data_IF_526072909838
#
_entry.id   IF_526072909838
#
_cell.length_a   1.000
_cell.length_b   1.000
_cell.length_c   1.000
_cell.angle_alpha   90.00
_cell.angle_beta   90.00
_cell.angle_gamma   90.00
#
_symmetry.space_group_name_H-M   'P 1'
#
loop_
_entity.id
_entity.type
_entity.pdbx_description
1 polymer ?
#
# COMPACT_ATOMS: atom_id res chain seq x y z
N UNK A 1 -3.49 -0.30 -30.32
CA UNK A 1 -4.51 -0.22 -29.21
C UNK A 1 -3.54 -0.87 -28.34
N UNK A 2 -3.21 -0.91 -26.74
CA UNK A 2 -2.56 -2.06 -25.99
C UNK A 2 -3.46 -2.84 -25.52
N UNK A 3 -2.69 -4.51 -25.90
CA UNK A 3 -3.10 -5.38 -25.32
C UNK A 3 -4.55 -5.22 -24.53
N UNK A 4 -5.62 -5.85 -24.12
CA UNK A 4 -6.70 -5.02 -23.60
C UNK A 4 -6.99 -5.99 -22.04
N UNK A 5 -5.71 -6.38 -21.74
CA UNK A 5 -5.45 -6.77 -20.15
C UNK A 5 -4.09 -5.91 -19.89
N UNK A 6 -3.85 -4.93 -20.60
CA UNK A 6 -2.52 -4.36 -20.29
C UNK A 6 -3.75 -2.56 -19.65
N UNK A 7 -3.56 -2.09 -18.21
CA UNK A 7 -3.88 -0.92 -17.87
C UNK A 7 -3.08 0.20 -17.08
N UNK A 8 -3.76 1.18 -17.37
CA UNK A 8 -2.73 2.34 -16.29
C UNK A 8 -1.38 2.11 -16.36
N UNK A 9 -0.61 1.93 -17.26
CA UNK A 9 0.69 1.66 -17.68
C UNK A 9 1.38 2.68 -19.00
N UNK A 10 1.95 3.75 -18.79
CA UNK A 10 2.66 3.53 -20.38
C UNK A 10 3.30 2.36 -21.10
N UNK A 11 2.96 1.80 -22.26
CA UNK A 11 3.39 0.75 -22.67
C UNK A 11 4.48 1.59 -24.04
N UNK A 12 5.77 0.73 -24.58
CA UNK A 12 6.28 0.73 -25.09
C UNK A 12 5.81 1.82 -26.80
N UNK A 13 4.65 1.10 -26.87
CA UNK A 13 3.80 1.14 -28.23
C UNK A 13 3.48 2.55 -27.93
N UNK A 14 2.47 2.82 -27.08
CA UNK A 14 1.98 4.51 -26.50
C UNK A 14 2.87 5.67 -26.81
N UNK A 15 4.15 5.31 -26.12
CA UNK A 15 5.29 6.09 -26.08
C UNK A 15 6.24 6.44 -27.35
N UNK A 16 6.37 5.65 -27.98
CA UNK A 16 7.11 5.79 -29.43
C UNK A 16 6.51 4.75 -30.33
N UNK A 17 5.03 4.64 -30.39
CA UNK A 17 4.71 4.16 -31.69
C UNK A 17 4.62 5.00 -33.18
N UNK A 18 3.72 6.16 -32.56
CA UNK A 18 4.12 6.91 -33.64
C UNK A 18 4.90 7.85 -34.16
N UNK A 19 6.37 8.11 -33.25
CA UNK A 19 7.42 8.62 -33.57
C UNK A 19 8.15 7.51 -34.25
N UNK A 20 8.29 6.05 -34.21
CA UNK A 20 8.97 5.57 -34.79
C UNK A 20 7.96 4.74 -35.96
N UNK A 21 6.73 5.33 -36.37
CA UNK A 21 5.59 5.04 -37.51
C UNK A 21 5.46 3.37 -37.11
N UNK A 22 5.42 2.79 -36.00
CA UNK A 22 5.22 1.22 -36.06
C UNK A 22 4.21 1.21 -36.80
N UNK A 23 3.56 -0.04 -37.35
CA UNK A 23 3.03 -0.97 -37.89
C UNK A 23 1.67 -1.64 -37.16
N UNK A 24 0.88 -2.04 -37.69
CA UNK A 24 -0.56 -2.53 -37.08
C UNK A 24 0.40 -3.40 -36.72
N UNK A 25 0.80 -4.33 -37.05
CA UNK A 25 1.71 -5.86 -36.53
C UNK A 25 1.80 -5.82 -35.81
N UNK A 26 3.02 -4.58 -36.25
CA UNK A 26 4.06 -4.39 -34.91
C UNK A 26 3.87 -3.92 -33.71
N UNK A 27 2.76 -3.06 -33.76
CA UNK A 27 2.28 -2.96 -32.63
C UNK A 27 1.59 -3.96 -31.44
N UNK A 28 0.44 -5.14 -32.44
CA UNK A 28 0.41 -5.97 -31.63
C UNK A 28 1.23 -6.72 -31.56
N UNK A 29 2.10 -6.88 -32.04
CA UNK A 29 3.39 -7.87 -31.40
C UNK A 29 3.74 -7.48 -30.06
N UNK A 30 4.41 -6.17 -30.12
CA UNK A 30 5.17 -5.16 -28.78
C UNK A 30 4.20 -5.60 -27.95
N UNK A 31 3.06 -5.39 -27.84
CA UNK A 31 1.66 -5.21 -27.06
C UNK A 31 1.20 -6.75 -26.28
N UNK A 32 1.35 -7.52 -27.23
CA UNK A 32 1.69 -9.01 -26.89
C UNK A 32 3.12 -8.99 -25.78
N UNK A 33 3.91 -8.96 -26.31
CA UNK A 33 5.51 -8.91 -25.34
C UNK A 33 5.40 -8.23 -24.12
N UNK A 34 4.46 -7.14 -24.19
CA UNK A 34 4.27 -6.62 -22.81
C UNK A 34 3.50 -6.86 -21.52
N UNK A 35 2.47 -7.45 -22.31
CA UNK A 35 1.52 -8.45 -21.61
C UNK A 35 2.06 -9.67 -20.86
N UNK A 36 2.35 -10.54 -21.67
CA UNK A 36 3.76 -11.70 -20.91
C UNK A 36 4.50 -11.30 -20.27
N UNK A 37 5.41 -10.18 -20.21
CA UNK A 37 6.26 -9.81 -19.63
C UNK A 37 5.62 -9.28 -18.42
N UNK A 38 4.71 -8.69 -18.31
CA UNK A 38 4.03 -8.12 -17.05
C UNK A 38 3.08 -9.04 -16.31
N UNK A 39 2.43 -9.73 -17.24
CA UNK A 39 2.31 -11.36 -16.57
C UNK A 39 2.93 -11.79 -15.79
N UNK A 40 4.12 -12.38 -16.39
CA UNK A 40 5.59 -12.78 -15.95
C UNK A 40 6.06 -12.40 -14.75
N UNK A 41 6.00 -11.12 -15.02
CA UNK A 41 6.49 -10.03 -13.64
C UNK A 41 5.97 -10.19 -12.64
N UNK A 42 4.70 -10.54 -12.68
CA UNK A 42 3.80 -10.31 -11.85
C UNK A 42 3.59 -11.95 -11.03
N UNK A 43 3.43 -12.87 -11.73
CA UNK A 43 3.14 -14.18 -11.25
C UNK A 43 4.78 -15.43 -11.00
N UNK A 44 5.99 -14.83 -11.51
CA UNK A 44 6.55 -15.69 -11.70
C UNK A 44 6.87 -16.47 -11.08
N UNK A 45 7.04 -17.75 -10.25
CA UNK A 45 7.27 -19.17 -9.77
C UNK A 45 8.94 -18.82 -9.58
N UNK A 46 9.51 -18.41 -10.91
CA UNK A 46 11.03 -18.95 -10.85
C UNK A 46 12.02 -18.05 -9.15
N UNK A 47 12.54 -19.01 -8.60
CA UNK A 47 13.20 -18.11 -7.26
C UNK A 47 14.69 -17.71 -7.71
N UNK A 48 14.70 -17.51 -9.19
CA UNK A 48 16.15 -16.82 -9.41
C UNK A 48 15.22 -15.46 -10.71
N UNK A 49 14.05 -14.52 -10.18
CA UNK A 49 13.68 -13.68 -11.21
C UNK A 49 13.99 -12.65 -10.78
N UNK A 50 15.12 -12.30 -11.63
CA UNK A 50 15.83 -10.96 -11.67
C UNK A 50 14.77 -10.10 -12.71
N UNK A 51 14.42 -9.34 -12.00
CA UNK A 51 13.56 -8.32 -12.55
C UNK A 51 14.46 -7.49 -13.83
N UNK A 52 15.05 -7.01 -13.53
CA UNK A 52 16.27 -5.80 -13.81
C UNK A 52 16.97 -7.01 -15.38
N UNK A 53 17.12 -8.10 -15.25
CA UNK A 53 17.72 -9.36 -16.37
C UNK A 53 16.22 -9.20 -17.13
N UNK A 54 15.11 -9.38 -16.76
CA UNK A 54 13.62 -9.99 -17.70
C UNK A 54 13.88 -8.89 -18.58
N UNK A 55 13.53 -7.33 -17.41
CA UNK A 55 13.60 -6.08 -18.17
C UNK A 55 14.37 -5.93 -19.26
N UNK A 56 15.47 -5.92 -19.35
CA UNK A 56 16.63 -6.48 -20.88
C UNK A 56 16.41 -6.53 -21.59
N UNK A 57 15.56 -8.28 -21.47
CA UNK A 57 15.57 -9.05 -22.40
C UNK A 57 14.30 -8.84 -22.89
N UNK A 58 13.12 -8.29 -22.49
CA UNK A 58 11.82 -7.65 -23.36
C UNK A 58 12.12 -7.11 -23.59
N UNK A 59 13.28 -5.81 -23.46
CA UNK A 59 13.54 -4.60 -24.47
C UNK A 59 13.98 -4.90 -25.39
N UNK A 60 15.29 -5.94 -25.44
CA UNK A 60 16.45 -6.78 -26.22
C UNK A 60 15.14 -7.35 -27.58
N UNK A 61 13.73 -7.47 -26.97
CA UNK A 61 12.88 -8.58 -27.91
C UNK A 61 12.66 -7.55 -28.74
N UNK A 62 11.95 -6.29 -27.97
CA UNK A 62 11.41 -5.30 -28.96
C UNK A 62 12.23 -4.59 -29.73
N UNK A 63 13.54 -4.45 -29.52
CA UNK A 63 14.48 -3.83 -30.52
C UNK A 63 14.60 -4.46 -31.29
N UNK A 64 14.31 -6.11 -31.53
CA UNK A 64 14.46 -7.20 -32.54
C UNK A 64 13.55 -7.03 -33.30
N UNK A 65 12.34 -6.24 -33.19
CA UNK A 65 11.08 -6.08 -33.56
C UNK A 65 11.15 -4.89 -34.27
N UNK A 66 12.06 -4.02 -34.25
CA UNK A 66 12.00 -3.03 -35.11
C UNK A 66 12.83 -2.93 -36.62
N UNK A 67 12.78 -2.13 -37.58
CA UNK A 67 13.59 -2.28 -38.83
C UNK A 67 14.55 -1.58 -38.58
N UNK A 68 15.55 -1.63 -39.38
CA UNK A 68 16.71 -0.55 -38.88
C UNK A 68 16.66 1.32 -39.12
N UNK A 69 15.75 1.22 -39.95
CA UNK A 69 15.74 2.80 -39.78
C UNK A 69 14.65 3.46 -38.31
N UNK A 70 13.96 2.15 -38.18
CA UNK A 70 13.21 2.60 -36.41
C UNK A 70 14.16 2.16 -35.58
N UNK A 71 14.92 1.52 -35.92
CA UNK A 71 16.41 1.79 -34.50
C UNK A 71 17.04 2.54 -34.72
N UNK A 72 17.45 3.57 -35.35
CA UNK A 72 18.23 4.43 -36.19
C UNK A 72 17.31 5.36 -34.98
N UNK A 73 16.34 5.96 -35.72
CA UNK A 73 15.55 6.85 -34.96
C UNK A 73 15.18 6.46 -33.45
N UNK A 74 14.43 5.32 -32.96
CA UNK A 74 14.66 5.28 -31.83
C UNK A 74 15.99 5.51 -30.67
N UNK A 75 17.08 5.42 -31.04
CA UNK A 75 18.35 5.85 -30.84
C UNK A 75 18.40 7.59 -30.54
N UNK A 76 18.61 7.93 -31.76
CA UNK A 76 17.89 9.52 -32.11
C UNK A 76 17.03 10.05 -30.76
N UNK A 77 15.48 9.63 -30.35
CA UNK A 77 14.94 10.33 -29.72
C UNK A 77 15.67 9.95 -28.60
N UNK A 78 16.08 8.68 -28.11
CA UNK A 78 16.71 8.20 -26.76
C UNK A 78 17.99 9.28 -26.59
N UNK A 79 18.62 9.71 -26.88
CA UNK A 79 20.32 10.92 -27.35
C UNK A 79 19.25 12.05 -27.09
N UNK A 80 18.21 12.96 -27.46
CA UNK A 80 17.57 14.01 -27.35
C UNK A 80 16.63 14.14 -25.85
N UNK A 81 16.03 12.98 -25.73
CA UNK A 81 15.62 12.76 -24.23
C UNK A 81 16.60 13.20 -23.49
N UNK A 82 17.95 12.37 -23.55
CA UNK A 82 19.20 12.66 -22.43
C UNK A 82 19.95 14.19 -22.46
N UNK A 83 19.60 14.70 -23.34
CA UNK A 83 20.37 16.01 -23.86
C UNK A 83 19.53 16.97 -22.90
N UNK A 84 18.15 16.74 -22.90
CA UNK A 84 16.89 17.70 -22.80
C UNK A 84 16.83 17.70 -21.01
N UNK A 85 17.17 16.48 -20.49
CA UNK A 85 17.69 16.76 -19.42
C UNK A 85 18.43 17.16 -18.71
N UNK A 86 19.89 17.24 -19.62
CA UNK A 86 20.62 17.75 -19.11
C UNK A 86 21.09 19.07 -19.15
N UNK A 87 20.10 19.80 -20.24
CA UNK A 87 19.85 21.13 -20.26
C UNK A 87 19.08 21.71 -18.82
N UNK A 88 17.82 21.14 -18.48
CA UNK A 88 17.19 21.54 -17.48
C UNK A 88 18.02 21.81 -16.20
N UNK A 89 18.98 23.07 -15.54
CA UNK A 89 19.73 23.10 -14.46
C UNK A 89 18.70 23.49 -13.22
N UNK A 90 18.22 22.13 -12.81
CA UNK A 90 17.50 21.88 -11.31
C UNK A 90 18.04 22.32 -10.33
N UNK A 91 19.26 22.44 -10.18
CA UNK A 91 20.56 22.61 -8.88
C UNK A 91 20.67 24.20 -9.05
N UNK A 92 21.16 24.49 -9.87
CA UNK A 92 21.15 26.30 -10.26
C UNK A 92 19.99 27.23 -9.95
N UNK A 93 18.52 26.47 -10.32
CA UNK A 93 17.47 27.76 -9.78
C UNK A 93 17.03 27.46 -8.23
N UNK A 94 17.35 26.09 -8.02
CA UNK A 94 17.21 25.43 -6.76
C UNK A 94 17.92 26.37 -5.97
N UNK A 95 19.33 26.81 -6.28
CA UNK A 95 20.00 27.32 -5.52
C UNK A 95 19.86 28.24 -5.42
N UNK A 96 19.57 29.58 -6.60
CA UNK A 96 19.33 30.77 -6.69
C UNK A 96 17.66 30.67 -5.51
N UNK A 97 16.90 30.13 -5.61
CA UNK A 97 15.97 30.37 -4.41
C UNK A 97 16.51 30.78 -2.96
N UNK A 98 17.37 29.48 -2.97
CA UNK A 98 17.99 29.62 -1.26
C UNK A 98 18.27 30.87 -0.81
N UNK A 99 19.57 31.44 -1.91
CA UNK A 99 20.40 32.49 -1.94
C UNK A 99 19.36 33.50 -1.40
N UNK A 100 18.13 33.69 -2.31
CA UNK A 100 17.50 34.61 -1.75
C UNK A 100 16.68 34.86 -0.61
N UNK A 101 16.45 33.01 0.20
CA UNK A 101 15.94 32.75 1.12
C UNK A 101 16.57 33.54 2.50
N UNK A 102 17.85 32.81 1.92
CA UNK A 102 18.96 32.66 3.29
C UNK A 102 19.86 34.37 3.03
N UNK A 103 19.22 35.29 2.57
CA UNK A 103 20.32 36.31 2.16
C UNK A 103 21.05 37.26 2.95
N UNK A 104 19.76 37.47 4.64
CA UNK A 104 20.06 38.21 5.67
C UNK A 104 21.12 37.54 6.40
N UNK A 105 21.33 35.78 6.35
CA UNK A 105 22.53 35.17 6.72
C UNK A 105 24.02 35.72 6.43
N UNK A 106 24.37 36.39 4.82
CA UNK A 106 25.38 36.91 4.99
C UNK A 106 26.46 35.71 4.37
N UNK A 107 25.92 34.80 3.63
CA UNK A 107 26.55 33.69 3.57
C UNK A 107 27.31 33.37 2.47
N UNK A 108 28.87 33.43 2.17
CA UNK A 108 28.86 33.01 0.58
C UNK A 108 28.50 31.97 0.32
N UNK A 109 28.81 31.28 -1.05
CA UNK A 109 28.03 31.14 -1.88
C UNK A 109 28.43 29.34 -1.02
N UNK A 110 29.90 29.07 -0.89
CA UNK A 110 29.97 27.77 -0.15
C UNK A 110 29.45 27.61 1.11
N UNK A 111 29.37 28.44 1.75
CA UNK A 111 28.62 28.56 3.30
C UNK A 111 26.89 28.00 3.19
N UNK A 112 26.45 28.58 1.77
CA UNK A 112 24.93 28.11 1.74
C UNK A 112 25.01 27.00 1.03
N UNK A 113 25.86 26.54 0.50
CA UNK A 113 25.69 25.00 -0.08
C UNK A 113 25.95 24.42 1.08
N UNK A 114 26.85 24.17 2.10
CA UNK A 114 26.85 23.75 3.08
C UNK A 114 25.49 23.57 4.23
N UNK A 115 25.06 24.76 4.31
CA UNK A 115 24.06 25.44 4.84
C UNK A 115 22.86 24.14 4.16
N UNK A 116 22.10 24.20 3.12
CA UNK A 116 21.50 23.15 2.08
C UNK A 116 21.97 21.83 2.85
N UNK A 117 23.18 21.08 3.12
CA UNK A 117 23.48 20.02 2.87
C UNK A 117 22.89 19.79 4.67
N UNK A 118 23.33 20.49 5.31
CA UNK A 118 23.13 20.69 6.97
C UNK A 118 21.33 20.44 7.14
N UNK A 119 20.48 21.52 6.37
CA UNK A 119 18.94 21.32 6.33
C UNK A 119 18.88 20.24 5.68
N UNK A 120 19.03 19.65 4.55
CA UNK A 120 18.95 19.05 4.44
C UNK A 120 18.79 17.25 5.25
N UNK A 121 19.77 16.97 6.08
CA UNK A 121 20.47 16.17 7.14
C UNK A 121 19.47 16.36 8.50
N UNK A 122 19.32 17.70 8.33
CA UNK A 122 17.95 17.83 9.29
C UNK A 122 16.51 17.16 8.75
N UNK A 123 16.10 17.78 7.75
CA UNK A 123 15.18 16.83 7.61
C UNK A 123 14.72 15.25 7.35
N UNK A 124 16.22 15.11 7.09
CA UNK A 124 15.93 13.96 7.02
C UNK A 124 15.95 12.67 8.63
N UNK A 125 16.82 13.29 9.10
CA UNK A 125 16.27 13.13 10.94
C UNK A 125 15.46 13.45 11.14
N UNK A 126 14.76 14.22 11.39
CA UNK A 126 13.48 14.65 11.42
C UNK A 126 12.51 13.43 11.28
N UNK A 127 12.58 13.38 10.02
CA UNK A 127 11.71 12.12 9.11
C UNK A 127 12.24 10.39 9.66
N UNK A 128 13.07 10.50 10.05
CA UNK A 128 14.07 9.06 10.56
C UNK A 128 13.25 8.41 12.27
N UNK A 129 13.85 10.17 12.86
CA UNK A 129 13.30 10.16 14.63
C UNK A 129 12.36 10.23 14.93
N UNK A 130 11.04 10.46 13.41
CA UNK A 130 9.47 10.34 13.64
C UNK A 130 8.98 9.24 13.34
N UNK A 131 10.06 8.11 13.30
CA UNK A 131 9.78 6.18 13.08
C UNK A 131 8.72 6.65 13.96
N UNK A 132 7.75 5.51 13.34
CA UNK A 132 6.53 5.23 13.93
C UNK A 132 5.31 6.17 13.42
N UNK A 133 4.01 5.01 13.83
CA UNK A 133 2.63 5.45 12.90
C UNK A 133 2.35 6.67 12.33
N UNK A 134 1.57 7.38 11.73
CA UNK A 134 0.63 8.39 10.84
C UNK A 134 0.10 9.28 11.92
N UNK A 135 -0.04 8.65 12.85
CA UNK A 135 -1.54 8.53 13.49
C UNK A 135 -1.45 9.28 15.24
N UNK A 136 -0.45 9.83 15.99
CA UNK A 136 -0.38 10.02 16.95
C UNK A 136 0.78 11.92 16.56
N UNK A 137 0.83 12.30 15.61
CA UNK A 137 1.43 13.39 15.25
C UNK A 137 0.60 14.34 14.70
N UNK A 138 0.36 15.74 15.66
CA UNK A 138 0.27 17.45 15.36
C UNK A 138 1.51 17.66 14.45
N UNK A 139 1.07 18.46 13.34
CA UNK A 139 2.08 18.95 12.90
C UNK A 139 3.44 20.15 13.75
N UNK A 140 2.91 20.34 15.00
CA UNK A 140 3.02 21.06 16.19
C UNK A 140 4.22 20.48 16.61
N UNK A 141 4.19 19.18 16.97
CA UNK A 141 5.08 18.31 17.42
C UNK A 141 6.62 17.99 16.03
N UNK A 142 6.25 18.04 15.01
CA UNK A 142 7.33 18.03 13.97
C UNK A 142 8.37 18.98 14.17
N UNK A 143 7.58 20.03 14.21
CA UNK A 143 7.98 21.51 14.05
C UNK A 143 8.93 21.36 15.08
N UNK A 144 8.47 21.30 16.56
CA UNK A 144 9.06 21.66 17.60
C UNK A 144 10.61 20.31 17.48
N UNK A 145 10.40 18.97 16.73
CA UNK A 145 11.51 17.86 16.64
C UNK A 145 12.12 18.61 15.79
N UNK A 146 11.91 19.19 14.89
CA UNK A 146 13.07 19.60 13.19
C UNK A 146 13.55 21.30 13.89
N UNK A 147 13.14 21.94 14.67
CA UNK A 147 13.74 23.06 15.46
C UNK A 147 14.74 22.98 16.68
N UNK A 148 14.73 21.84 16.95
CA UNK A 148 15.42 21.40 18.53
C UNK A 148 16.95 20.76 17.85
N UNK A 149 16.46 20.24 16.64
CA UNK A 149 17.28 18.80 15.87
C UNK A 149 18.22 20.38 15.09
N UNK A 150 17.67 21.07 14.44
CA UNK A 150 18.33 22.50 13.93
C UNK A 150 19.05 23.33 14.62
N UNK A 151 18.30 23.46 15.93
CA UNK A 151 19.28 23.95 16.98
C UNK A 151 20.55 23.27 17.12
N UNK A 152 20.43 22.66 17.17
CA UNK A 152 21.98 21.33 17.61
C UNK A 152 23.27 21.77 16.61
N UNK A 153 22.58 21.34 15.59
CA UNK A 153 23.40 21.67 14.25
C UNK A 153 23.69 22.69 13.74
N UNK A 154 22.90 23.76 13.90
CA UNK A 154 23.22 25.20 13.23
C UNK A 154 24.52 25.66 13.97
N UNK A 155 24.06 25.29 14.96
CA UNK A 155 25.23 26.28 16.10
C UNK A 155 26.72 26.15 16.12
N UNK A 156 26.66 24.49 15.69
CA UNK A 156 28.12 24.97 15.14
C UNK A 156 29.00 25.42 14.07
N UNK A 157 27.94 25.37 13.14
CA UNK A 157 28.16 25.58 12.16
C UNK A 157 27.85 27.87 11.88
N UNK A 158 26.48 28.36 11.80
CA UNK A 158 26.04 29.65 12.06
C UNK A 158 26.62 30.52 13.91
N UNK A 159 27.07 31.68 13.59
CA UNK A 159 27.30 32.41 14.36
C UNK A 159 25.95 32.89 15.42
N UNK A 160 25.84 33.21 16.81
CA UNK A 160 24.92 33.36 17.61
C UNK A 160 23.74 34.49 16.45
N UNK A 161 24.69 35.53 15.84
CA UNK A 161 23.47 36.44 15.19
C UNK A 161 22.88 36.09 13.83
N UNK A 162 23.83 35.29 13.18
CA UNK A 162 23.39 34.26 12.05
C UNK A 162 22.03 33.83 12.61
N UNK A 163 22.79 32.64 13.74
CA UNK A 163 21.65 31.59 13.97
C UNK A 163 20.01 32.43 14.43
N UNK A 164 19.97 33.43 14.86
CA UNK A 164 19.26 33.92 15.34
C UNK A 164 18.29 34.65 14.12
N UNK A 165 18.79 35.22 12.94
CA UNK A 165 18.14 35.42 11.83
C UNK A 165 17.81 34.48 11.19
N UNK A 166 18.34 33.27 11.13
CA UNK A 166 17.73 31.88 10.45
C UNK A 166 16.68 31.76 11.03
N UNK A 167 16.19 31.60 12.57
CA UNK A 167 15.20 31.84 13.20
C UNK A 167 13.93 32.53 12.85
N UNK A 168 14.34 34.12 12.50
CA UNK A 168 13.19 34.88 12.17
C UNK A 168 12.77 34.47 10.52
N UNK A 169 14.13 34.00 9.69
CA UNK A 169 13.86 33.77 8.20
C UNK A 169 12.82 32.58 8.52
N UNK A 170 12.70 31.38 9.08
CA UNK A 170 12.21 30.43 9.43
C UNK A 170 10.99 30.52 9.89
N UNK A 171 10.88 31.79 11.03
CA UNK A 171 9.86 31.86 11.35
C UNK A 171 8.74 32.80 10.41
N UNK A 172 9.05 33.48 9.66
CA UNK A 172 8.52 34.13 8.60
C UNK A 172 7.85 33.62 7.50
N UNK A 173 9.10 32.56 7.44
CA UNK A 173 8.18 31.64 5.88
C UNK A 173 7.00 30.78 6.76
N UNK A 174 7.03 30.08 7.76
CA UNK A 174 6.07 29.67 8.42
C UNK A 174 4.63 30.63 8.98
N UNK A 175 4.82 31.57 9.56
CA UNK A 175 3.75 32.92 9.17
C UNK A 175 3.21 33.03 7.56
N UNK A 176 3.88 33.09 6.80
CA UNK A 176 3.39 33.12 5.48
C UNK A 176 2.76 31.70 5.20
N UNK A 177 3.07 30.56 5.50
CA UNK A 177 3.09 29.34 5.08
C UNK A 177 1.36 29.20 5.90
N UNK A 178 1.48 29.79 7.22
CA UNK A 178 0.16 30.15 7.85
C UNK A 178 -0.85 30.57 7.51
N UNK A 179 -0.64 31.53 7.59
CA UNK A 179 -1.55 33.00 6.08
C UNK A 179 -1.74 32.10 5.35
N UNK A 180 -1.08 31.63 4.17
CA UNK A 180 -1.67 30.76 2.97
C UNK A 180 -2.85 30.02 3.41
N UNK A 181 -2.22 29.53 3.79
CA UNK A 181 -3.10 28.21 4.79
C UNK A 181 -5.02 28.98 5.17
N UNK A 182 -4.80 29.82 5.94
CA UNK A 182 -5.94 30.81 6.57
C UNK A 182 -6.37 31.29 5.11
N UNK A 183 -6.24 31.96 4.13
CA UNK A 183 -6.55 32.34 3.23
C UNK A 183 -7.16 31.31 2.03
N UNK A 184 -6.11 30.08 2.31
CA UNK A 184 -7.42 28.87 1.59
C UNK A 184 -8.84 28.61 1.83
N UNK A 185 -8.66 28.46 3.59
CA UNK A 185 -9.69 28.17 4.43
C UNK A 185 -10.98 29.12 4.00
N UNK A 186 -10.68 30.44 3.57
CA UNK A 186 -11.37 31.64 3.15
C UNK A 186 -11.95 30.98 1.87
N UNK A 187 -11.22 30.45 1.22
CA UNK A 187 -11.62 30.73 -0.39
C UNK A 187 -12.12 29.09 -0.51
N UNK A 188 -11.86 28.24 -0.01
CA UNK A 188 -12.77 26.92 0.37
C UNK A 188 -13.84 26.82 1.41
N UNK A 189 -14.18 28.09 1.81
CA UNK A 189 -15.33 28.20 2.28
C UNK A 189 -16.18 29.36 2.15
N UNK A 190 -15.83 29.71 0.73
CA UNK A 190 -16.12 31.46 0.44
C UNK A 190 -17.77 31.80 0.77
N UNK A 191 -18.70 30.37 0.80
CA UNK A 191 -20.09 31.09 0.52
C UNK A 191 -20.42 31.02 2.48
N UNK A 192 -19.74 30.48 2.81
CA UNK A 192 -19.53 31.22 4.78
C UNK A 192 -19.10 32.24 4.84
N UNK A 193 -18.73 33.27 4.33
CA UNK A 193 -17.75 34.55 4.31
C UNK A 193 -17.49 34.60 5.67
N UNK A 194 -16.45 33.58 5.86
CA UNK A 194 -15.44 33.73 7.13
C UNK A 194 -14.73 34.70 7.36
N UNK A 195 -14.90 35.32 8.64
CA UNK A 195 -13.80 36.08 9.23
C UNK A 195 -12.07 35.25 9.45
N UNK A 196 -11.37 36.48 9.31
CA UNK A 196 -9.73 35.59 9.73
C UNK A 196 -9.92 35.30 11.25
N UNK A 197 -10.39 36.05 12.16
CA UNK A 197 -10.46 34.74 13.00
C UNK A 197 -11.13 33.75 13.13
N UNK A 198 -12.38 33.11 12.26
CA UNK A 198 -12.81 32.13 12.53
C UNK A 198 -12.13 31.26 11.48
N UNK A 199 -11.46 31.72 10.11
CA UNK A 199 -10.46 30.52 9.67
C UNK A 199 -9.63 30.05 10.26
N UNK A 200 -8.79 31.44 11.00
CA UNK A 200 -7.76 30.61 12.08
C UNK A 200 -8.22 29.66 12.47
N UNK A 201 -9.34 29.72 13.47
CA UNK A 201 -9.84 28.84 14.50
C UNK A 201 -9.87 27.61 14.15
N UNK A 202 -10.41 27.29 12.37
CA UNK A 202 -10.62 26.20 11.88
C UNK A 202 -9.06 25.50 11.27
N UNK A 203 -8.27 26.27 11.19
CA UNK A 203 -6.84 25.95 11.05
C UNK A 203 -6.63 25.36 11.71
N UNK A 204 -6.31 25.68 13.15
CA UNK A 204 -5.98 25.17 14.50
C UNK A 204 -6.64 24.49 14.89
N UNK A 205 -8.20 23.96 14.64
CA UNK A 205 -8.60 22.67 14.65
C UNK A 205 -7.99 21.63 13.60
N UNK A 206 -8.04 21.86 12.53
CA UNK A 206 -7.81 20.91 11.87
C UNK A 206 -5.72 20.06 12.02
N UNK A 207 -5.12 21.60 12.27
CA UNK A 207 -3.86 20.84 13.63
C UNK A 207 -3.86 19.96 14.40
N UNK A 208 -4.71 20.19 15.33
CA UNK A 208 -4.59 19.67 16.80
C UNK A 208 -6.03 18.74 16.48
N UNK A 209 -6.36 18.55 15.33
CA UNK A 209 -8.13 17.21 15.76
C UNK A 209 -7.04 15.63 15.78
N UNK A 210 -7.42 15.12 16.47
CA UNK A 210 -7.62 13.29 16.91
C UNK A 210 -7.58 12.98 15.27
N UNK A 211 -6.79 11.36 14.56
CA UNK A 211 -7.65 10.89 14.09
C UNK A 211 -8.18 9.67 15.09
N UNK A 212 -8.07 9.31 16.54
CA UNK A 212 -8.59 8.27 16.87
C UNK A 212 -9.37 8.26 18.20
N UNK A 213 -10.33 8.06 18.22
CA UNK A 213 -11.60 7.85 19.62
C UNK A 213 -10.37 7.68 21.29
N UNK A 214 -10.79 7.92 21.99
CA UNK A 214 -10.85 7.78 23.47
C UNK A 214 -10.04 5.95 23.63
N UNK A 215 -10.41 4.91 22.88
CA UNK A 215 -10.33 3.70 23.07
C UNK A 215 -8.83 3.66 22.33
N UNK A 216 -8.11 4.45 21.24
CA UNK A 216 -7.10 4.39 20.03
C UNK A 216 -7.70 3.80 19.02
N UNK A 217 -8.85 3.63 19.22
CA UNK A 217 -9.45 3.67 17.36
C UNK A 217 -9.85 4.36 16.53
N UNK A 218 -9.02 3.87 15.09
CA UNK A 218 -9.50 5.41 14.11
C UNK A 218 -10.58 5.71 13.90
N UNK A 219 -11.18 6.83 13.98
CA UNK A 219 -12.35 7.36 13.87
C UNK A 219 -12.81 6.76 12.25
N UNK A 220 -14.54 6.97 12.29
CA UNK A 220 -14.89 6.88 10.91
C UNK A 220 -14.97 8.28 10.11
N UNK A 221 -14.89 8.41 8.66
CA UNK A 221 -15.08 9.87 8.07
C UNK A 221 -16.78 10.72 9.01
N UNK A 222 -18.08 9.77 9.00
CA UNK A 222 -18.65 10.09 9.85
C UNK A 222 -18.47 10.81 11.23
N UNK A 223 -17.46 10.05 11.86
CA UNK A 223 -17.54 10.58 13.14
C UNK A 223 -16.62 11.61 13.30
N UNK A 224 -15.51 11.84 12.77
CA UNK A 224 -14.78 12.89 12.10
C UNK A 224 -15.89 14.24 11.92
N UNK A 225 -17.08 14.04 11.17
CA UNK A 225 -18.10 14.64 10.47
C UNK A 225 -19.09 15.17 11.91
N UNK A 226 -19.23 14.68 12.38
CA UNK A 226 -20.29 15.09 13.78
C UNK A 226 -18.94 15.74 14.53
N UNK A 227 -17.59 15.52 15.09
CA UNK A 227 -16.91 16.20 15.74
C UNK A 227 -16.67 17.88 14.80
N UNK A 228 -16.65 18.11 13.49
CA UNK A 228 -16.28 19.33 12.87
C UNK A 228 -18.01 19.62 13.14
N UNK A 229 -18.61 18.91 13.27
CA UNK A 229 -19.93 19.70 12.84
C UNK A 229 -20.01 20.68 14.50
N UNK A 230 -20.25 19.63 15.49
CA UNK A 230 -19.96 20.12 16.58
C UNK A 230 -18.70 21.17 17.10
N UNK A 231 -17.99 21.20 16.45
CA UNK A 231 -16.25 22.82 16.55
C UNK A 231 -17.28 23.87 15.28
N UNK A 232 -18.08 23.73 14.44
CA UNK A 232 -18.60 24.33 13.68
C UNK A 232 -19.64 25.64 14.25
N UNK A 233 -20.40 24.75 14.74
CA UNK A 233 -21.57 25.17 15.59
C UNK A 233 -20.99 26.47 16.81
N UNK A 234 -19.75 25.62 17.32
CA UNK A 234 -18.78 26.68 18.33
C UNK A 234 -18.76 28.09 17.42
N UNK A 235 -18.43 28.65 16.26
CA UNK A 235 -16.90 29.52 16.50
C UNK A 235 -18.52 29.98 14.78
N UNK A 236 -19.15 29.21 14.00
CA UNK A 236 -19.81 30.27 13.03
C UNK A 236 -21.52 30.72 14.27
N UNK A 237 -21.48 31.44 13.52
CA UNK A 237 -22.93 32.59 13.48
C UNK A 237 -23.75 31.34 12.59
N UNK A 238 -25.45 31.87 13.21
CA UNK A 238 -26.66 30.99 12.90
C UNK A 238 -26.63 30.49 11.52
N UNK A 239 -26.51 31.87 10.49
CA UNK A 239 -26.71 31.57 8.73
C UNK A 239 -25.49 31.28 8.08
N UNK A 240 -24.57 31.26 8.89
CA UNK A 240 -23.32 30.61 8.29
C UNK A 240 -23.28 29.16 8.62
N UNK A 241 -23.44 28.72 9.77
CA UNK A 241 -23.63 27.55 10.11
C UNK A 241 -25.18 26.73 9.79
N UNK A 242 -25.96 27.16 9.28
CA UNK A 242 -26.79 26.74 8.75
C UNK A 242 -26.75 26.27 6.82
N UNK A 243 -26.00 27.47 5.98
CA UNK A 243 -24.95 27.15 4.95
C UNK A 243 -23.98 25.92 4.99
N UNK A 244 -23.33 25.41 6.03
CA UNK A 244 -22.52 24.54 6.08
C UNK A 244 -23.20 23.20 6.56
N UNK A 245 -24.28 23.31 7.10
CA UNK A 245 -25.72 22.01 7.46
C UNK A 245 -25.85 21.65 5.86
N UNK A 246 -26.58 21.97 4.89
CA UNK A 246 -26.71 22.14 3.84
C UNK A 246 -25.45 21.34 2.45
N UNK A 247 -24.10 22.33 3.35
CA UNK A 247 -23.11 21.61 2.37
C UNK A 247 -22.34 20.35 2.89
N UNK A 248 -22.47 20.22 4.39
CA UNK A 248 -22.51 18.84 5.00
C UNK A 248 -23.31 17.74 4.19
N UNK A 249 -24.64 17.95 4.32
CA UNK A 249 -25.64 17.04 3.65
C UNK A 249 -25.55 16.69 2.13
N UNK A 250 -25.01 17.75 1.67
CA UNK A 250 -24.56 17.50 0.07
C UNK A 250 -23.50 16.40 -0.22
N UNK A 251 -22.25 16.99 0.80
CA UNK A 251 -21.52 15.85 0.77
C UNK A 251 -21.61 14.11 1.32
N UNK A 252 -22.49 14.15 2.80
CA UNK A 252 -23.04 12.69 2.80
C UNK A 252 -23.48 12.48 1.83
N UNK A 253 -24.64 12.67 0.87
CA UNK A 253 -25.20 12.15 -0.10
C UNK A 253 -24.42 11.92 -1.01
N UNK A 254 -23.58 12.65 -1.61
CA UNK A 254 -22.05 12.28 -2.49
C UNK A 254 -21.51 10.98 -1.69
N UNK A 255 -20.85 10.61 -0.81
CA UNK A 255 -20.37 9.76 -0.37
C UNK A 255 -20.91 8.48 0.02
N UNK A 256 -22.43 8.68 -0.13
CA UNK A 256 -23.24 7.77 0.17
C UNK A 256 -23.67 6.87 -1.47
N UNK A 257 -23.36 7.85 -2.75
CA UNK A 257 -23.29 7.49 -3.75
C UNK A 257 -22.37 7.04 -3.80
N UNK A 258 -20.77 6.98 -3.84
CA UNK A 258 -19.72 6.70 -3.66
C UNK A 258 -19.76 5.27 -3.31
N UNK A 259 -20.47 5.06 -1.77
CA UNK A 259 -20.33 3.35 -1.65
C UNK A 259 -21.03 2.20 -2.86
N UNK A 260 -21.91 3.22 -3.39
CA UNK A 260 -22.69 2.66 -4.59
C UNK A 260 -22.23 1.86 -5.45
N UNK A 261 -21.04 2.69 -6.02
CA UNK A 261 -19.94 2.08 -6.69
C UNK A 261 -18.78 1.37 -5.99
N UNK A 262 -18.36 1.83 -5.06
CA UNK A 262 -17.58 0.52 -4.58
C UNK A 262 -18.65 -0.94 -4.35
N UNK A 263 -19.52 -0.76 -4.13
CA UNK A 263 -20.26 -2.17 -4.25
C UNK A 263 -20.27 -2.69 -5.66
N UNK A 264 -20.58 -2.15 -6.71
CA UNK A 264 -20.57 -2.72 -7.95
C UNK A 264 -19.37 -3.01 -7.93
N UNK A 265 -17.97 -2.21 -7.99
CA UNK A 265 -16.30 -2.66 -7.82
C UNK A 265 -16.40 -4.09 -7.58
N UNK A 266 -16.91 -4.39 -6.53
CA UNK A 266 -16.66 -5.84 -5.14
C UNK A 266 -17.33 -6.88 -5.93
N UNK A 267 -18.34 -6.61 -6.76
CA UNK A 267 -18.97 -8.33 -7.42
C UNK A 267 -18.09 -8.74 -8.08
N UNK A 268 -17.10 -8.45 -8.98
CA UNK A 268 -16.32 -9.08 -9.37
C UNK A 268 -14.84 -9.92 -8.66
N UNK A 269 -14.53 -9.27 -7.40
CA UNK A 269 -13.83 -9.82 -6.52
C UNK A 269 -14.38 -10.57 -5.92
N UNK A 270 -15.91 -10.68 -5.34
CA UNK A 270 -16.58 -11.71 -5.01
C UNK A 270 -16.67 -13.29 -6.00
N UNK A 271 -17.05 -12.79 -6.94
CA UNK A 271 -16.86 -13.88 -7.95
C UNK A 271 -15.51 -14.23 -7.80
N UNK A 272 -14.46 -13.60 -7.86
CA UNK A 272 -13.30 -14.66 -8.12
C UNK A 272 -12.71 -15.32 -7.20
N UNK A 273 -13.26 -14.57 -5.71
CA UNK A 273 -12.88 -15.62 -4.43
C UNK A 273 -13.72 -16.05 -4.25
N UNK A 274 -15.03 -16.64 -4.87
CA UNK A 274 -15.61 -17.73 -4.77
C UNK A 274 -15.35 -18.82 -5.76
N UNK A 275 -14.98 -18.59 -6.62
CA UNK A 275 -13.87 -19.69 -7.67
C UNK A 275 -12.90 -20.33 -7.27
N UNK A 276 -11.89 -19.73 -6.43
CA UNK A 276 -10.83 -19.68 -6.09
C UNK A 276 -11.47 -20.95 -4.57
N UNK A 277 -11.90 -20.51 -4.01
CA UNK A 277 -12.77 -21.47 -3.11
C UNK A 277 -13.21 -22.98 -3.20
N UNK A 278 -14.14 -22.36 -4.13
CA UNK A 278 -14.79 -23.72 -4.69
C UNK A 278 -13.38 -24.44 -5.50
N UNK A 279 -12.60 -23.90 -6.10
CA UNK A 279 -11.22 -24.73 -6.69
C UNK A 279 -10.71 -25.41 -5.41
N UNK A 280 -10.11 -24.91 -4.48
CA UNK A 280 -9.35 -25.16 -3.40
C UNK A 280 -10.52 -26.33 -2.64
N UNK A 281 -11.80 -26.11 -2.54
CA UNK A 281 -12.51 -27.14 -1.81
C UNK A 281 -12.32 -28.80 -2.44
N UNK A 282 -12.56 -28.25 -3.74
CA UNK A 282 -12.21 -29.35 -4.73
C UNK A 282 -11.03 -30.18 -5.16
N UNK A 283 -10.18 -29.57 -5.50
CA UNK A 283 -8.95 -29.66 -6.15
C UNK A 283 -8.16 -29.91 -4.90
N UNK A 284 -7.87 -28.46 -4.06
CA UNK A 284 -6.45 -28.52 -3.39
C UNK A 284 -6.19 -29.37 -1.76
N UNK A 285 -7.58 -28.79 -1.27
CA UNK A 285 -7.62 -29.56 0.05
C UNK A 285 -7.64 -30.90 0.51
N UNK A 286 -8.21 -31.59 -0.81
CA UNK A 286 -8.47 -33.01 -0.64
C UNK A 286 -6.76 -33.89 0.08
N UNK A 287 -6.53 -33.09 -1.51
CA UNK A 287 -4.42 -33.87 -2.01
C UNK A 287 -4.38 -33.28 -0.09
N UNK A 288 -3.86 -32.29 -0.19
CA UNK A 288 -3.57 -31.75 1.78
C UNK A 288 -3.90 -32.38 2.67
N UNK A 289 -5.22 -32.95 2.76
CA UNK A 289 -6.04 -33.68 3.91
C UNK A 289 -5.06 -34.58 3.93
N UNK A 290 -5.31 -35.70 2.59
CA UNK A 290 -4.83 -36.85 2.38
C UNK A 290 -3.24 -37.04 2.93
N UNK A 291 -2.18 -36.10 2.43
CA UNK A 291 -1.17 -36.09 2.81
C UNK A 291 -0.88 -35.98 4.22
N UNK A 292 -2.06 -34.76 5.03
CA UNK A 292 -1.96 -34.66 6.30
C UNK A 292 -1.93 -35.67 7.53
N UNK A 293 -2.96 -36.97 6.80
CA UNK A 293 -3.34 -38.01 7.08
C UNK A 293 -2.68 -38.84 7.61
N UNK A 294 -1.68 -38.89 6.09
CA UNK A 294 -0.20 -39.86 6.14
C UNK A 294 1.24 -39.36 7.30
N UNK A 295 0.90 -37.65 7.47
CA UNK A 295 2.13 -37.89 8.15
C UNK A 295 1.82 -37.66 9.33
N UNK A 296 0.49 -37.37 10.11
CA UNK A 296 -0.24 -38.02 11.14
C UNK A 296 0.13 -39.09 12.26
N UNK A 297 0.35 -39.72 11.40
CA UNK A 297 0.64 -41.24 11.65
C UNK A 297 2.49 -41.51 12.43
N UNK A 298 2.80 -40.57 12.11
CA UNK A 298 4.22 -40.55 12.33
C UNK A 298 4.52 -39.61 13.63
N UNK A 299 3.78 -38.38 13.45
CA UNK A 299 3.39 -37.31 14.86
C UNK A 299 3.73 -38.13 15.83
N UNK A 300 4.28 -37.82 17.00
CA UNK A 300 4.28 -38.12 18.24
C UNK A 300 3.07 -37.82 19.22
N UNK A 301 2.49 -38.50 20.42
CA UNK A 301 1.18 -37.78 20.84
C UNK A 301 1.23 -36.72 21.63
N UNK A 302 2.44 -36.34 22.10
CA UNK A 302 2.97 -34.85 22.78
C UNK A 302 2.81 -33.59 22.00
N UNK A 303 3.32 -34.16 20.00
CA UNK A 303 3.27 -32.84 19.35
C UNK A 303 2.11 -32.90 18.65
N UNK A 304 1.32 -33.59 18.58
CA UNK A 304 -0.29 -33.79 18.21
C UNK A 304 -1.02 -32.84 19.37
N UNK A 305 -0.84 -33.18 20.53
CA UNK A 305 -1.67 -31.90 21.19
C UNK A 305 -1.21 -31.01 21.22
N UNK A 306 0.09 -30.77 21.02
CA UNK A 306 0.78 -29.13 20.79
C UNK A 306 0.39 -28.80 19.33
N UNK A 307 0.14 -29.76 18.36
CA UNK A 307 -0.69 -29.02 16.65
C UNK A 307 -2.18 -28.95 17.49
N UNK A 308 -3.02 -29.58 17.60
CA UNK A 308 -4.12 -29.10 18.37
C UNK A 308 -4.48 -27.78 19.11
N UNK A 309 -3.58 -27.62 19.93
CA UNK A 309 -3.71 -26.42 21.25
C UNK A 309 -3.60 -25.19 19.57
N UNK A 310 -2.27 -25.74 19.16
CA UNK A 310 -2.22 -24.32 17.94
C UNK A 310 -3.17 -24.29 16.64
N UNK A 311 -4.03 -25.04 16.68
CA UNK A 311 -4.76 -25.12 15.50
C UNK A 311 -5.69 -24.65 16.59
N UNK A 312 -6.56 -24.80 17.23
CA UNK A 312 -7.68 -24.03 17.79
C UNK A 312 -7.24 -22.74 18.30
N UNK A 313 -6.25 -22.58 19.16
CA UNK A 313 -5.70 -21.01 19.11
C UNK A 313 -5.84 -19.81 17.77
N UNK A 314 -5.44 -20.80 16.05
CA UNK A 314 -5.35 -19.98 14.72
C UNK A 314 -7.00 -19.97 14.92
N UNK A 315 -7.66 -20.93 15.18
CA UNK A 315 -9.50 -20.77 14.55
C UNK A 315 -9.90 -19.53 15.25
N UNK A 316 -10.02 -19.91 16.90
CA UNK A 316 -10.38 -18.77 17.60
C UNK A 316 -9.88 -17.14 17.38
N UNK A 317 -8.45 -16.56 16.95
CA UNK A 317 -8.15 -15.45 16.70
C UNK A 317 -8.65 -15.42 15.57
N UNK A 318 -8.65 -15.98 14.11
CA UNK A 318 -9.29 -15.72 13.07
C UNK A 318 -10.70 -15.60 13.22
N UNK A 319 -11.51 -16.14 14.27
CA UNK A 319 -13.04 -15.71 14.57
C UNK A 319 -12.73 -14.27 15.17
N UNK A 320 -11.86 -13.81 15.86
CA UNK A 320 -12.37 -13.05 17.04
C UNK A 320 -11.75 -11.81 15.76
N UNK A 321 -10.58 -12.12 14.47
CA UNK A 321 -9.89 -10.87 13.70
C UNK A 321 -11.35 -10.54 12.72
N UNK A 322 -12.08 -11.84 12.64
CA UNK A 322 -13.37 -11.52 11.65
C UNK A 322 -14.40 -10.54 12.23
N UNK A 323 -14.43 -10.57 13.80
CA UNK A 323 -15.71 -9.76 14.09
C UNK A 323 -15.22 -8.29 14.42
N UNK A 324 -13.87 -8.04 14.89
CA UNK A 324 -13.17 -6.81 14.87
C UNK A 324 -13.13 -6.31 13.29
N UNK A 325 -13.26 -6.66 12.07
CA UNK A 325 -13.02 -6.29 10.49
C UNK A 325 -14.75 -6.39 10.39
N UNK A 326 -15.25 -6.87 11.10
CA UNK A 326 -16.96 -6.59 10.68
C UNK A 326 -17.57 -5.33 11.79
N UNK A 327 -17.38 -5.29 12.88
CA UNK A 327 -17.22 -4.19 13.80
C UNK A 327 -16.98 -2.95 12.92
N UNK A 328 -15.65 -2.87 12.52
CA UNK A 328 -14.97 -1.49 11.65
C UNK A 328 -15.51 -1.49 10.38
N UNK A 329 -15.97 -2.29 9.49
CA UNK A 329 -16.62 -2.18 7.94
C UNK A 329 -17.91 -0.94 8.53
N UNK A 330 -18.57 -2.03 9.51
CA UNK A 330 -20.12 -1.28 10.16
C UNK A 330 -19.85 0.16 10.64
N UNK A 331 -18.90 0.22 11.90
CA UNK A 331 -18.44 1.19 11.89
C UNK A 331 -17.98 2.82 10.88
N UNK A 332 -17.01 2.23 10.15
CA UNK A 332 -16.93 3.49 8.17
C UNK A 332 -17.80 3.44 7.40
N UNK A 333 -18.42 2.57 7.64
CA UNK A 333 -19.38 2.16 5.91
C UNK A 333 -20.79 2.23 6.56
N UNK A 334 -21.11 2.20 7.84
CA UNK A 334 -23.27 2.69 8.71
C UNK A 334 -23.48 1.71 7.44
N UNK A 335 -22.93 0.21 7.06
CA UNK A 335 -23.65 -0.66 6.38
C UNK A 335 -24.07 -0.68 4.80
N UNK A 336 -23.46 0.87 4.36
CA UNK A 336 -23.68 1.53 2.70
C UNK A 336 -23.03 0.53 2.02
N UNK A 337 -21.89 -0.05 2.21
CA UNK A 337 -21.29 -1.65 1.59
C UNK A 337 -21.34 -2.58 2.17
N UNK A 338 -22.88 -3.26 1.75
CA UNK A 338 -23.08 -4.76 2.51
C UNK A 338 -21.72 -6.02 1.24
N UNK A 339 -21.85 -4.95 0.05
CA UNK A 339 -21.00 -6.26 -0.61
C UNK A 339 -19.13 -6.35 0.01
N UNK A 340 -18.61 -5.32 0.63
CA UNK A 340 -17.71 -5.29 1.57
C UNK A 340 -17.57 -6.30 2.58
N UNK A 341 -18.66 -6.43 3.40
CA UNK A 341 -19.19 -7.37 4.39
C UNK A 341 -18.82 -8.62 3.77
N UNK A 342 -19.78 -9.27 2.52
CA UNK A 342 -19.90 -10.30 1.92
C UNK A 342 -17.82 -10.80 2.09
N UNK A 343 -17.27 -9.50 1.29
CA UNK A 343 -15.86 -10.04 0.68
C UNK A 343 -14.79 -9.85 2.05
N UNK A 344 -15.08 -9.83 3.12
CA UNK A 344 -14.54 -9.96 4.02
C UNK A 344 -14.72 -11.14 5.13
N UNK A 345 -15.88 -11.95 4.93
CA UNK A 345 -16.04 -12.79 5.15
C UNK A 345 -15.59 -14.01 4.50
N UNK A 346 -15.52 -13.90 2.84
CA UNK A 346 -15.01 -14.89 2.03
C UNK A 346 -13.55 -14.53 1.85
N UNK A 347 -12.89 -13.73 1.98
CA UNK A 347 -11.29 -13.58 2.11
C UNK A 347 -11.15 -14.49 3.59
N UNK A 348 -11.74 -14.22 4.77
CA UNK A 348 -11.77 -14.77 6.16
C UNK A 348 -12.29 -16.78 5.87
N UNK A 349 -12.87 -16.77 5.01
CA UNK A 349 -12.87 -18.32 4.46
C UNK A 349 -11.73 -18.92 4.02
N UNK A 350 -11.10 -18.43 3.10
CA UNK A 350 -9.93 -18.55 2.60
C UNK A 350 -8.68 -18.57 3.17
N UNK A 351 -8.58 -17.91 4.44
CA UNK A 351 -7.78 -17.80 5.57
C UNK A 351 -7.81 -18.98 6.57
N UNK A 352 -9.36 -19.57 6.40
CA UNK A 352 -9.32 -20.82 6.85
C UNK A 352 -9.11 -22.01 6.46
N UNK A 353 -9.46 -22.27 4.93
CA UNK A 353 -8.92 -23.30 4.10
C UNK A 353 -7.93 -23.25 3.98
N UNK A 354 -6.66 -22.23 3.61
CA UNK A 354 -5.71 -22.43 3.92
C UNK A 354 -4.79 -21.79 4.74
N UNK A 355 -4.66 -22.13 6.50
CA UNK A 355 -4.10 -21.32 7.34
C UNK A 355 -2.72 -20.81 6.90
N UNK A 356 -2.53 -19.83 7.76
CA UNK A 356 -1.19 -19.11 7.32
C UNK A 356 -0.61 -18.56 8.58
N UNK A 357 1.05 -18.86 9.09
CA UNK A 357 1.09 -18.95 10.58
C UNK A 357 1.84 -17.35 11.01
N UNK A 358 2.18 -16.57 10.15
CA UNK A 358 2.05 -15.12 9.99
C UNK A 358 1.00 -14.85 11.01
N UNK A 359 -0.51 -15.40 10.77
CA UNK A 359 -1.12 -14.55 12.27
C UNK A 359 -0.56 -15.68 13.53
N UNK A 360 -0.08 -16.34 14.10
CA UNK A 360 0.53 -16.66 15.29
C UNK A 360 1.86 -15.66 15.74
N UNK A 361 1.88 -15.71 16.51
CA UNK A 361 2.35 -15.24 17.83
C UNK A 361 4.34 -15.43 17.76
N UNK A 362 5.26 -15.25 18.30
CA UNK A 362 6.48 -15.54 18.68
C UNK A 362 6.22 -16.62 19.09
N UNK A 363 5.85 -16.95 19.85
CA UNK A 363 5.76 -18.15 21.04
C UNK A 363 5.04 -19.16 20.69
N UNK A 364 3.96 -18.57 19.77
CA UNK A 364 3.18 -20.07 19.09
C UNK A 364 3.83 -20.44 17.81
N UNK A 365 5.15 -19.65 17.00
CA UNK A 365 5.63 -19.98 15.92
C UNK A 365 7.15 -20.72 16.35
N UNK A 366 7.34 -20.58 17.62
CA UNK A 366 8.55 -21.93 18.27
C UNK A 366 7.89 -23.20 18.90
N UNK A 367 7.31 -23.56 18.48
CA UNK A 367 6.65 -24.94 18.93
C UNK A 367 7.21 -26.13 17.42
N UNK A 368 7.38 -25.65 16.93
CA UNK A 368 8.36 -26.09 15.33
C UNK A 368 9.52 -26.54 15.23
N UNK A 369 10.43 -25.77 16.69
CA UNK A 369 11.76 -25.87 17.13
C UNK A 369 11.35 -27.37 17.95
N UNK A 370 10.40 -27.89 18.22
CA UNK A 370 10.14 -28.67 19.04
C UNK A 370 10.29 -30.06 18.05
N UNK A 371 9.52 -30.13 16.78
CA UNK A 371 9.91 -30.82 16.05
C UNK A 371 11.17 -31.55 15.86
N UNK A 372 11.19 -33.43 15.82
CA UNK A 372 12.21 -33.81 15.94
C UNK A 372 12.50 -33.92 13.94
N UNK A 373 13.52 -33.80 14.10
CA UNK A 373 14.86 -33.75 12.65
C UNK A 373 14.19 -35.00 11.40
N UNK A 374 13.71 -35.89 12.27
CA UNK A 374 13.47 -37.04 11.62
C UNK A 374 11.86 -37.01 11.02
N UNK A 375 11.24 -35.84 11.67
CA UNK A 375 9.69 -35.35 11.09
C UNK A 375 9.63 -34.52 9.99
N UNK A 376 10.69 -33.44 10.81
CA UNK A 376 11.39 -32.50 9.46
C UNK A 376 11.38 -33.29 7.98
N UNK A 377 12.18 -34.11 7.99
CA UNK A 377 12.62 -34.60 6.68
C UNK A 377 11.32 -35.64 5.93
N UNK A 378 10.71 -35.80 7.13
CA UNK A 378 9.61 -36.61 6.41
C UNK A 378 8.94 -36.16 5.69
N UNK A 379 8.35 -34.43 6.34
CA UNK A 379 7.66 -34.08 5.80
C UNK A 379 8.39 -32.75 4.81
N UNK A 380 9.38 -32.75 4.54
CA UNK A 380 10.21 -32.09 3.60
C UNK A 380 9.85 -32.63 2.01
N UNK A 381 10.06 -34.24 2.46
CA UNK A 381 10.07 -35.49 1.31
C UNK A 381 8.88 -35.19 0.47
N UNK A 382 7.73 -35.23 1.59
CA UNK A 382 6.49 -35.57 1.05
C UNK A 382 6.17 -34.02 0.40
N UNK A 383 6.92 -33.21 0.95
CA UNK A 383 6.69 -31.62 0.21
C UNK A 383 6.99 -31.37 -1.12
N UNK A 384 7.97 -32.41 -1.39
CA UNK A 384 8.28 -32.41 -2.95
C UNK A 384 7.19 -33.44 -4.06
N UNK A 385 7.07 -34.02 -3.04
CA UNK A 385 5.55 -34.91 -3.52
C UNK A 385 4.10 -33.88 -3.98
N UNK A 386 4.39 -32.92 -3.48
CA UNK A 386 3.21 -31.85 -3.76
C UNK A 386 3.62 -30.60 -4.81
N UNK A 387 4.36 -30.61 -5.45
CA UNK A 387 5.09 -29.32 -6.40
C UNK A 387 4.06 -28.78 -7.57
N UNK A 388 3.45 -30.13 -7.94
CA UNK A 388 2.69 -30.59 -9.36
C UNK A 388 1.10 -30.11 -8.63
N UNK A 389 0.99 -29.88 -7.28
CA UNK A 389 -0.11 -29.16 -6.95
C UNK A 389 -0.35 -27.88 -6.69
N UNK A 390 0.90 -27.29 -6.54
CA UNK A 390 1.49 -25.75 -6.24
C UNK A 390 1.24 -25.07 -7.60
N UNK A 391 1.79 -25.87 -8.50
CA UNK A 391 2.27 -25.07 -9.74
C UNK A 391 0.52 -24.89 -10.51
N UNK A 392 -0.06 -26.21 -10.36
CA UNK A 392 -1.67 -26.62 -10.70
C UNK A 392 -2.47 -24.91 -10.04
N UNK A 393 -2.29 -25.02 -8.63
CA UNK A 393 -3.12 -24.05 -7.73
C UNK A 393 -2.64 -22.82 -8.01
N UNK A 394 -1.00 -22.09 -8.63
CA UNK A 394 -0.45 -21.02 -9.57
C UNK A 394 -1.13 -20.83 -10.70
N UNK A 395 -1.13 -21.84 -11.38
CA UNK A 395 -1.82 -21.53 -12.81
C UNK A 395 -3.27 -21.34 -12.54
N UNK A 396 -4.35 -21.65 -11.97
CA UNK A 396 -5.58 -21.97 -12.12
C UNK A 396 -5.67 -20.08 -11.34
N UNK A 397 -4.90 -19.71 -10.21
CA UNK A 397 -5.00 -18.32 -9.60
C UNK A 397 -4.60 -17.03 -10.72
N UNK A 398 -3.61 -17.82 -11.60
CA UNK A 398 -3.91 -16.41 -12.65
C UNK A 398 -4.73 -16.46 -13.54
N UNK A 399 -5.41 -17.59 -14.10
CA UNK A 399 -6.31 -17.73 -14.76
C UNK A 399 -7.88 -17.39 -14.17
N UNK A 400 -7.99 -17.74 -12.97
CA UNK A 400 -9.46 -17.01 -12.44
C UNK A 400 -9.17 -15.69 -12.16
N UNK A 401 -7.62 -14.80 -12.09
CA UNK A 401 -7.83 -13.30 -12.41
C UNK A 401 -7.95 -13.09 -13.42
N UNK A 402 -7.63 -13.25 -14.27
CA UNK A 402 -7.56 -12.98 -15.67
C UNK A 402 -9.30 -13.31 -16.56
N UNK A 403 -10.12 -13.74 -16.00
CA UNK A 403 -11.42 -14.34 -16.41
C UNK A 403 -11.97 -13.24 -15.69
N UNK A 404 -11.68 -13.24 -14.19
CA UNK A 404 -12.58 -12.24 -13.12
C UNK A 404 -12.23 -10.81 -14.11
N UNK A 405 -11.39 -10.32 -14.93
CA UNK A 405 -11.08 -8.90 -15.62
C UNK A 405 -10.21 -8.59 -15.05
N UNK A 406 -8.77 -9.31 -14.21
CA UNK A 406 -7.39 -8.96 -14.04
C UNK A 406 -6.69 -8.22 -15.34
N UNK A 407 -6.11 -7.19 -14.66
CA UNK A 407 -5.37 -7.13 -15.95
C UNK A 407 -4.08 -6.23 -15.02
N UNK A 408 -2.88 -5.95 -15.84
CA UNK A 408 -1.85 -5.89 -15.76
C UNK A 408 -1.03 -4.69 -16.10
N UNK A 409 0.14 -3.78 -15.30
CA UNK A 409 0.48 -2.13 -15.29
C UNK A 409 0.88 -1.48 -13.73
N UNK A 410 1.33 -0.33 -13.88
CA UNK A 410 1.98 0.16 -13.08
C UNK A 410 1.74 0.64 -11.63
N UNK A 411 1.09 -0.36 -11.10
CA UNK A 411 0.21 -0.79 -9.42
C UNK A 411 0.10 -1.89 -9.17
N UNK A 412 0.42 -2.96 -10.17
CA UNK A 412 0.70 -4.31 -9.52
C UNK A 412 1.43 -4.48 -8.29
N UNK A 413 0.81 -4.77 -7.10
CA UNK A 413 1.47 -5.49 -5.99
C UNK A 413 2.22 -7.25 -6.53
N UNK A 414 3.28 -6.61 -6.67
CA UNK A 414 4.05 -8.24 -7.31
C UNK A 414 3.77 -9.21 -6.25
N UNK A 415 3.25 -10.24 -7.00
CA UNK A 415 2.61 -11.64 -6.07
C UNK A 415 3.55 -12.76 -5.90
N UNK A 416 4.64 -12.12 -5.63
CA UNK A 416 5.73 -13.51 -6.19
C UNK A 416 5.65 -14.09 -4.72
N UNK A 417 5.79 -15.20 -4.72
CA UNK A 417 6.10 -16.02 -3.56
C UNK A 417 7.13 -16.45 -3.60
N UNK A 418 8.22 -15.12 -2.64
CA UNK A 418 8.94 -15.22 -2.32
C UNK A 418 9.57 -15.85 -1.27
N UNK A 419 8.52 -16.96 -0.82
CA UNK A 419 9.09 -17.83 0.53
C UNK A 419 9.59 -19.06 0.39
N UNK A 420 10.62 -18.57 0.65
CA UNK A 420 12.16 -20.22 0.87
C UNK A 420 12.08 -20.87 2.13
N UNK A 421 10.66 -20.23 2.67
CA UNK A 421 10.42 -21.08 4.03
C UNK A 421 9.81 -22.11 4.44
N UNK A 422 10.91 -23.22 3.77
CA UNK A 422 9.87 -24.46 3.93
C UNK A 422 9.09 -24.97 4.89
N UNK A 423 9.76 -24.58 6.34
CA UNK A 423 9.15 -24.78 7.72
C UNK A 423 8.01 -23.64 7.52
N UNK A 424 7.47 -22.38 7.07
CA UNK A 424 6.43 -22.05 7.37
C UNK A 424 5.29 -22.64 6.44
N UNK A 425 5.74 -23.23 5.48
CA UNK A 425 4.85 -24.20 4.38
C UNK A 425 4.35 -25.04 5.34
N UNK A 426 5.11 -25.75 5.45
CA UNK A 426 5.13 -27.08 6.72
C UNK A 426 4.23 -26.97 7.48
N UNK A 427 4.13 -25.93 8.72
CA UNK A 427 3.56 -25.35 9.79
C UNK A 427 1.95 -25.33 9.00
N UNK A 428 1.66 -24.14 7.65
CA UNK A 428 0.79 -23.89 7.15
C UNK A 428 -0.48 -25.59 7.34
N UNK A 429 0.28 -26.36 6.53
CA UNK A 429 -0.19 -27.64 6.63
C UNK A 429 -0.31 -28.56 8.01
N UNK A 430 0.40 -28.19 8.77
CA UNK A 430 -0.10 -29.28 9.84
C UNK A 430 -0.77 -28.71 10.53
N UNK A 431 -1.65 -26.91 10.68
CA UNK A 431 -2.79 -26.10 11.48
C UNK A 431 -3.72 -26.83 10.54
N UNK A 432 -3.70 -27.59 9.12
CA UNK A 432 -4.85 -28.39 8.84
C UNK A 432 -4.82 -29.80 9.85
N UNK A 433 -6.64 -29.88 9.77
CA UNK A 433 -7.14 -31.07 10.29
C UNK A 433 -6.92 -32.39 9.28
N UNK A 434 -6.46 -33.61 9.52
CA UNK A 434 -6.55 -34.40 8.64
C UNK A 434 -7.55 -35.01 7.54
N UNK A 435 -8.75 -34.72 8.62
CA UNK A 435 -10.11 -34.93 7.77
C UNK A 435 -10.50 -33.63 7.32
N UNK A 436 -11.02 -33.71 5.59
CA UNK A 436 -11.39 -32.91 4.77
C UNK A 436 -12.72 -32.08 5.30
N UNK A 437 -13.79 -33.10 5.86
CA UNK A 437 -14.83 -32.58 6.49
C UNK A 437 -14.45 -31.08 7.41
N UNK A 438 -14.01 -31.49 8.92
CA UNK A 438 -13.67 -30.69 9.95
C UNK A 438 -13.23 -29.49 9.27
N UNK A 439 -12.44 -29.12 8.12
CA UNK A 439 -11.86 -28.16 7.62
C UNK A 439 -12.46 -27.26 6.62
N UNK A 440 -13.57 -28.17 6.64
CA UNK A 440 -15.12 -27.50 5.63
C UNK A 440 -15.75 -26.65 6.59
N UNK A 441 -16.56 -27.78 7.54
CA UNK A 441 -17.19 -27.12 8.95
C UNK A 441 -16.33 -25.98 9.41
N UNK A 442 -15.14 -26.03 10.01
CA UNK A 442 -14.08 -24.79 10.34
C UNK A 442 -14.64 -23.49 9.49
N UNK A 443 -14.53 -23.82 8.21
CA UNK A 443 -14.44 -22.43 6.88
C UNK A 443 -16.12 -22.09 6.88
N UNK A 444 -16.60 -23.09 7.08
CA UNK A 444 -18.66 -22.84 7.06
C UNK A 444 -18.91 -21.82 8.16
N UNK A 445 -17.82 -22.24 9.27
CA UNK A 445 -18.33 -21.26 10.57
C UNK A 445 -18.06 -20.05 10.58
N UNK A 446 -16.98 -19.80 9.66
CA UNK A 446 -16.76 -17.82 9.39
C UNK A 446 -18.07 -17.15 8.48
#
# INVERSE_FOLDING_TARGET
>A
MAHPKIKNTITFTDQYGEHLNLSKRQILEIDELTYKWLKDYTWSIDPDYDEKTERCRYYKTIYRKLNVKQRSQFREIKQEVKSNYEKQDFEKRRFEIKQKEYASLKLSDNELVELQEILQKIQGETSDKSGYKVEDYTINHRRNLYLKIAHEKLKTFLNQEQLKEFYKVDQLNEDWIKKGQIELIVNMNESLNLTNEQAELIYNYRENKTSKDSNGEILSEFEEWELEKSFKKSILNEQQFKKYLEWKEHNEKLRISYFDDENKGKIQKIKEIKSYLDYLIKHHLPVLCNWRETIEKDIPNNIKLELEILRNTYQNDLKKRLLEHLKAHKRHTRDYVPKGKILIKLEFKQRALIPSVYCLNKKQKTIINNLSKNLINLIDNKQIELKDLYIKKHNFHIDNYEEYGGTYGASIKVIRNNEPNTNIQLINTLLLHPQLSKNIEFADSI
#
